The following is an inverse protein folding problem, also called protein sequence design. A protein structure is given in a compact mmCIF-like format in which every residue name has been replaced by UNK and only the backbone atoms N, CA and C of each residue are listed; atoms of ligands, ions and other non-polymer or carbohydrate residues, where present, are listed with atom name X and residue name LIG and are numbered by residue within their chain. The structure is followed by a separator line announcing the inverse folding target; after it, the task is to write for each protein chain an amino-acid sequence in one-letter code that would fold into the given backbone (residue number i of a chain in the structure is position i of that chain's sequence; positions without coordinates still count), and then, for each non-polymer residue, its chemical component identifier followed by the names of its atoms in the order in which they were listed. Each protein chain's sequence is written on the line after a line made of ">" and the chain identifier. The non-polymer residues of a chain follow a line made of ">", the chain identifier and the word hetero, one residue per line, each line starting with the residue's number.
data_IF_582277061903
#
_entry.id   IF_582277061903
#
_cell.length_a   1.000
_cell.length_b   1.000
_cell.length_c   1.000
_cell.angle_alpha   90.00
_cell.angle_beta   90.00
_cell.angle_gamma   90.00
#
_symmetry.space_group_name_H-M   'P 1'
#
loop_
_entity.id
_entity.type
_entity.pdbx_description
1 polymer ?
#
# COMPACT_ATOMS: atom_id res chain seq x y z
N UNK A 1 -4.58 3.19 -0.18
CA UNK A 1 -4.04 2.24 -1.51
C UNK A 1 -3.78 0.97 -0.88
N UNK A 2 -4.27 -0.16 -1.16
CA UNK A 2 -3.84 -1.79 -1.22
C UNK A 2 -2.72 -1.50 -1.81
N UNK A 3 -1.62 -2.04 -0.67
CA UNK A 3 -0.47 -2.44 -1.50
C UNK A 3 0.18 -4.17 -0.85
N UNK A 4 0.71 -4.52 -1.77
CA UNK A 4 1.27 -5.91 -1.78
C UNK A 4 1.97 -5.64 -1.37
N UNK A 5 2.70 -6.92 0.21
CA UNK A 5 4.10 -7.12 0.94
C UNK A 5 3.68 -8.57 1.23
N UNK A 6 4.60 -9.79 0.64
CA UNK A 6 4.35 -10.99 1.45
C UNK A 6 5.92 -11.09 1.24
N UNK A 7 6.49 -11.74 2.41
CA UNK A 7 8.28 -12.04 2.81
C UNK A 7 8.24 -13.25 3.63
N UNK A 8 8.77 -13.96 3.54
CA UNK A 8 9.11 -15.39 4.32
C UNK A 8 10.58 -15.58 4.97
N UNK A 9 10.90 -15.60 6.27
CA UNK A 9 12.21 -15.33 6.55
C UNK A 9 12.64 -16.60 7.75
N UNK A 10 13.60 -17.36 7.75
CA UNK A 10 13.64 -17.95 8.58
C UNK A 10 14.02 -17.82 10.02
N UNK A 11 13.52 -18.05 10.96
CA UNK A 11 14.42 -17.97 12.35
C UNK A 11 15.19 -19.04 13.12
N UNK A 12 16.44 -18.41 13.32
CA UNK A 12 17.67 -19.26 12.97
C UNK A 12 18.89 -18.99 14.33
N UNK A 13 18.95 -20.39 15.05
CA UNK A 13 19.89 -19.93 16.45
C UNK A 13 21.02 -19.49 16.13
N UNK A 14 21.51 -20.01 14.57
CA UNK A 14 23.11 -19.13 14.68
C UNK A 14 23.11 -17.97 14.30
N UNK A 15 22.32 -16.98 14.34
CA UNK A 15 22.22 -15.75 14.02
C UNK A 15 21.37 -15.05 15.23
N UNK A 16 21.93 -15.59 16.42
CA UNK A 16 21.51 -15.52 17.29
C UNK A 16 19.77 -14.92 18.15
N UNK A 17 18.97 -15.86 17.09
CA UNK A 17 17.55 -15.94 17.70
C UNK A 17 17.20 -17.30 18.33
N UNK A 18 16.27 -16.57 18.93
CA UNK A 18 15.21 -17.40 19.50
C UNK A 18 13.78 -17.29 19.31
N UNK A 19 12.97 -18.55 19.32
CA UNK A 19 11.88 -18.40 18.67
C UNK A 19 11.04 -18.21 20.09
N UNK A 20 11.35 -17.84 21.31
CA UNK A 20 10.50 -17.31 22.60
C UNK A 20 10.40 -16.16 22.34
N UNK A 21 11.88 -15.10 22.27
CA UNK A 21 11.70 -13.67 22.18
C UNK A 21 10.92 -13.82 20.67
N UNK A 22 11.12 -14.37 19.94
CA UNK A 22 10.24 -13.61 18.82
C UNK A 22 8.75 -13.66 18.51
N UNK A 23 8.57 -14.76 19.24
CA UNK A 23 7.13 -14.76 19.76
C UNK A 23 6.83 -14.06 20.60
N UNK A 24 7.32 -13.57 22.01
CA UNK A 24 7.06 -12.61 22.75
C UNK A 24 6.96 -11.17 22.14
N UNK A 25 7.70 -10.65 21.26
CA UNK A 25 8.52 -9.34 20.41
C UNK A 25 6.88 -9.67 19.42
N UNK A 26 6.27 -10.21 19.04
CA UNK A 26 5.61 -10.53 17.64
C UNK A 26 3.96 -10.08 18.56
N UNK A 27 3.60 -10.79 19.55
CA UNK A 27 2.49 -10.99 20.41
C UNK A 27 1.88 -9.99 21.38
N UNK A 28 3.47 -8.98 21.73
CA UNK A 28 3.10 -7.98 23.02
C UNK A 28 3.46 -8.54 24.36
N UNK A 29 3.69 -9.99 24.43
CA UNK A 29 3.79 -10.91 25.48
C UNK A 29 5.01 -10.61 26.51
N UNK A 30 5.13 -11.27 27.76
CA UNK A 30 6.24 -11.73 28.34
C UNK A 30 6.28 -13.02 28.58
N UNK A 31 7.39 -13.83 27.83
CA UNK A 31 7.62 -14.82 27.72
C UNK A 31 8.71 -15.54 28.43
N UNK A 32 8.95 -16.77 29.12
CA UNK A 32 10.36 -17.32 29.82
C UNK A 32 10.91 -17.89 28.29
N UNK A 33 12.09 -18.03 28.41
CA UNK A 33 12.88 -18.87 27.46
C UNK A 33 13.51 -19.77 28.44
N UNK A 34 12.84 -21.12 28.82
CA UNK A 34 13.57 -22.45 29.58
C UNK A 34 14.80 -22.59 29.33
N UNK A 35 15.00 -22.84 27.95
CA UNK A 35 17.09 -23.30 27.54
C UNK A 35 17.66 -22.15 27.70
N UNK A 36 17.52 -20.82 28.06
CA UNK A 36 18.38 -20.17 28.47
C UNK A 36 18.28 -19.06 29.99
N UNK A 37 16.95 -19.22 30.34
CA UNK A 37 16.60 -18.66 31.43
C UNK A 37 16.38 -17.23 31.42
N UNK A 38 15.98 -16.32 30.11
CA UNK A 38 15.97 -15.30 29.54
C UNK A 38 14.10 -14.86 29.87
N UNK A 39 13.78 -13.92 30.15
CA UNK A 39 12.50 -13.54 30.40
C UNK A 39 12.49 -12.28 29.36
N UNK A 40 11.41 -12.35 28.38
CA UNK A 40 11.31 -11.66 27.15
C UNK A 40 10.16 -10.78 27.25
N UNK A 41 10.04 -9.22 28.03
CA UNK A 41 8.99 -8.40 28.13
C UNK A 41 8.88 -7.73 27.29
N UNK A 42 7.54 -7.88 26.41
CA UNK A 42 6.86 -6.63 25.17
C UNK A 42 5.70 -5.92 25.51
N UNK A 43 5.79 -6.60 26.84
CA UNK A 43 3.94 -5.77 27.18
C UNK A 43 3.45 -4.69 27.07
N UNK A 44 4.89 -3.92 26.75
CA UNK A 44 4.47 -2.19 26.71
C UNK A 44 4.39 -2.06 25.02
N UNK A 45 4.25 -3.08 24.02
CA UNK A 45 3.50 -2.48 22.86
C UNK A 45 2.15 -2.38 22.62
N UNK A 46 1.82 -1.38 22.20
CA UNK A 46 0.83 -1.02 21.77
C UNK A 46 0.29 -1.05 20.16
N UNK A 47 1.04 -1.46 19.85
CA UNK A 47 0.59 -1.13 18.04
C UNK A 47 0.13 -2.68 17.50
N UNK A 48 -0.41 -3.65 18.77
CA UNK A 48 -0.89 -5.08 18.92
C UNK A 48 -2.29 -4.89 18.58
N UNK A 49 -2.89 -5.27 17.70
CA UNK A 49 -4.71 -5.16 17.21
C UNK A 49 -5.26 -7.03 17.37
N UNK A 50 -4.40 -8.36 17.31
CA UNK A 50 -4.95 -9.09 17.46
C UNK A 50 -3.64 -10.29 17.22
N UNK A 51 -3.76 -11.04 18.34
CA UNK A 51 -2.85 -12.29 18.41
C UNK A 51 -3.65 -13.69 18.81
N UNK A 52 -3.01 -14.79 17.95
CA UNK A 52 -3.58 -15.75 17.87
C UNK A 52 -2.99 -17.24 17.56
N UNK A 53 -3.27 -18.11 18.16
CA UNK A 53 -2.26 -19.73 17.59
C UNK A 53 -3.52 -20.16 17.28
N UNK A 54 -3.43 -20.97 15.79
CA UNK A 54 -4.21 -22.03 14.98
C UNK A 54 -3.45 -23.12 15.03
N UNK A 55 -3.72 -24.49 15.41
CA UNK A 55 -3.14 -25.81 15.00
C UNK A 55 -3.64 -26.60 14.31
N UNK A 56 -3.61 -27.65 13.40
CA UNK A 56 -3.81 -28.57 12.90
C UNK A 56 -5.35 -29.11 14.28
N UNK A 57 -6.01 -29.75 13.65
CA UNK A 57 -6.95 -30.88 14.13
C UNK A 57 -6.53 -32.09 14.94
N UNK A 58 -6.84 -32.28 16.60
CA UNK A 58 -6.07 -33.60 16.64
C UNK A 58 -4.35 -32.94 17.39
N UNK A 59 -4.22 -31.79 17.11
CA UNK A 59 -2.80 -30.99 17.81
C UNK A 59 -3.03 -31.27 19.73
N UNK A 60 -1.90 -30.96 20.42
CA UNK A 60 -2.43 -30.78 21.51
C UNK A 60 -2.56 -29.99 22.24
N UNK A 61 -3.92 -29.47 23.14
CA UNK A 61 -3.66 -28.18 23.72
C UNK A 61 -3.07 -27.72 23.92
N UNK A 62 -1.50 -27.97 24.82
CA UNK A 62 -0.62 -26.93 24.88
C UNK A 62 0.39 -26.22 23.53
N UNK A 63 0.00 -26.86 22.28
CA UNK A 63 -0.02 -25.89 20.98
C UNK A 63 -0.81 -24.84 20.90
N UNK A 64 -1.86 -24.80 21.43
CA UNK A 64 -2.40 -23.25 21.41
C UNK A 64 -2.19 -22.02 22.48
N UNK A 65 -1.17 -22.87 23.57
CA UNK A 65 -0.01 -21.57 24.45
C UNK A 65 1.07 -21.43 23.90
N UNK A 66 1.31 -20.25 24.10
CA UNK A 66 2.32 -19.18 23.36
C UNK A 66 3.78 -20.02 24.23
N UNK A 67 3.53 -19.94 25.21
CA UNK A 67 4.68 -20.46 25.84
C UNK A 67 5.22 -21.53 26.03
N UNK A 68 4.40 -22.84 26.01
CA UNK A 68 4.24 -24.33 25.79
C UNK A 68 4.97 -24.44 24.52
N UNK A 69 4.40 -23.65 23.56
CA UNK A 69 4.90 -23.95 21.96
C UNK A 69 6.10 -23.87 21.64
N UNK A 70 6.50 -22.59 21.72
CA UNK A 70 7.94 -21.78 21.47
C UNK A 70 8.85 -22.65 22.22
N UNK A 71 8.62 -23.04 23.70
CA UNK A 71 9.36 -23.77 24.65
C UNK A 71 9.82 -25.15 24.11
N UNK A 72 8.58 -25.74 23.52
CA UNK A 72 8.86 -26.79 22.86
C UNK A 72 9.54 -27.07 22.03
N UNK A 73 9.44 -26.24 20.95
CA UNK A 73 10.00 -25.82 19.58
C UNK A 73 11.61 -25.76 20.14
N UNK A 74 11.97 -24.71 20.68
CA UNK A 74 13.21 -24.72 21.40
C UNK A 74 13.98 -26.14 22.41
N UNK A 75 13.16 -27.04 22.85
CA UNK A 75 13.96 -27.95 23.59
C UNK A 75 13.81 -29.25 22.37
N UNK A 76 13.39 -29.08 21.40
CA UNK A 76 13.22 -30.38 20.27
C UNK A 76 14.36 -30.39 19.33
N UNK A 77 14.83 -28.85 19.37
CA UNK A 77 15.61 -28.36 17.93
C UNK A 77 16.90 -28.26 18.91
N UNK A 78 17.58 -29.29 18.97
CA UNK A 78 19.02 -29.61 19.32
C UNK A 78 20.57 -28.84 18.85
N UNK A 79 20.69 -28.58 17.87
CA UNK A 79 21.48 -27.77 17.15
C UNK A 79 22.00 -26.56 17.37
N UNK A 80 22.97 -26.19 17.49
CA UNK A 80 23.18 -24.67 17.45
C UNK A 80 22.90 -23.93 16.29
N UNK A 81 22.91 -24.77 15.08
CA UNK A 81 22.19 -24.29 13.83
C UNK A 81 21.03 -24.38 13.47
N UNK A 82 19.78 -24.72 14.75
CA UNK A 82 19.08 -25.08 14.06
C UNK A 82 18.30 -23.92 13.51
N UNK A 83 17.00 -24.16 12.37
CA UNK A 83 15.97 -23.63 12.12
C UNK A 83 14.74 -23.79 12.54
N UNK A 84 14.15 -22.24 13.78
CA UNK A 84 13.45 -22.67 14.68
C UNK A 84 12.10 -22.92 14.31
N UNK A 85 11.96 -21.83 13.47
CA UNK A 85 10.68 -21.33 13.06
C UNK A 85 10.80 -20.59 11.13
N UNK A 86 10.16 -20.86 10.93
CA UNK A 86 9.55 -19.53 9.64
C UNK A 86 8.47 -18.33 9.95
N UNK A 87 9.24 -17.07 9.78
CA UNK A 87 8.38 -16.25 9.75
C UNK A 87 7.94 -15.84 8.17
N UNK A 88 6.57 -15.37 8.32
CA UNK A 88 5.33 -14.77 7.46
C UNK A 88 5.47 -13.44 7.62
N UNK A 89 5.64 -12.06 7.39
CA UNK A 89 5.47 -10.82 7.27
C UNK A 89 4.81 -10.38 5.60
N UNK A 90 3.60 -9.90 5.93
CA UNK A 90 2.30 -9.90 5.24
C UNK A 90 1.68 -8.46 5.50
N UNK A 91 1.22 -7.59 4.71
CA UNK A 91 0.04 -6.23 4.67
C UNK A 91 -0.65 -6.73 4.13
N UNK A 92 -1.60 -6.19 5.07
CA UNK A 92 -2.96 -6.21 4.83
C UNK A 92 -3.68 -4.66 4.80
N UNK A 93 -5.08 -4.77 3.53
CA UNK A 93 -5.39 -3.75 2.88
C UNK A 93 -6.14 -3.21 4.32
N UNK A 94 -5.73 -2.10 3.94
CA UNK A 94 -5.70 -0.59 5.16
C UNK A 94 -7.63 0.00 4.82
N UNK A 95 -7.95 -0.55 3.52
CA UNK A 95 -9.65 -0.12 2.60
C UNK A 95 -10.61 -1.42 3.96
N UNK A 96 -9.70 -2.10 4.28
CA UNK A 96 -11.10 -3.45 5.11
C UNK A 96 -10.73 -2.84 6.69
N UNK A 97 -11.93 -3.15 7.38
CA UNK A 97 -12.33 -2.68 8.30
C UNK A 97 -11.32 -3.70 9.34
N UNK A 98 -10.82 -3.80 10.88
CA UNK A 98 -10.49 -4.42 11.35
C UNK A 98 -10.69 -5.87 11.75
N UNK A 99 -12.08 -6.11 11.73
CA UNK A 99 -13.03 -7.16 11.79
C UNK A 99 -12.86 -8.48 10.35
N UNK A 100 -12.73 -7.33 8.74
CA UNK A 100 -12.14 -8.27 8.41
C UNK A 100 -10.82 -8.29 7.63
N UNK A 101 -10.22 -7.78 8.48
CA UNK A 101 -8.77 -7.83 8.08
C UNK A 101 -8.43 -8.95 8.96
N UNK A 102 -8.93 -9.12 10.59
CA UNK A 102 -8.78 -10.73 11.24
C UNK A 102 -9.21 -11.41 10.55
N UNK A 103 -10.37 -11.87 9.74
CA UNK A 103 -11.03 -12.69 9.45
C UNK A 103 -10.10 -12.92 8.01
N UNK A 104 -9.65 -12.50 6.94
CA UNK A 104 -8.99 -12.21 6.16
C UNK A 104 -7.56 -13.32 6.40
N UNK A 105 -6.65 -12.79 7.95
CA UNK A 105 -5.88 -13.02 8.21
C UNK A 105 -6.14 -14.73 8.50
N UNK A 106 -6.59 -14.97 9.29
CA UNK A 106 -7.56 -16.38 10.04
C UNK A 106 -7.70 -17.00 8.75
N UNK A 107 -8.46 -16.65 7.92
CA UNK A 107 -8.67 -17.39 6.75
C UNK A 107 -7.53 -17.97 5.87
N UNK A 108 -6.39 -17.53 5.64
CA UNK A 108 -5.35 -17.72 5.08
C UNK A 108 -4.50 -18.42 5.72
N UNK A 109 -4.17 -18.54 6.48
CA UNK A 109 -3.20 -19.28 7.82
C UNK A 109 -4.21 -20.36 7.73
N UNK A 110 -5.43 -20.42 8.20
CA UNK A 110 -5.93 -21.85 8.09
C UNK A 110 -5.78 -22.42 7.12
N UNK A 111 -6.13 -21.99 5.78
CA UNK A 111 -6.19 -22.74 4.64
C UNK A 111 -4.32 -23.16 4.32
N UNK A 112 -3.39 -22.01 4.40
CA UNK A 112 -2.44 -22.29 3.35
C UNK A 112 -1.18 -22.53 4.72
N UNK A 113 -1.38 -22.94 6.14
CA UNK A 113 -0.60 -23.44 6.47
C UNK A 113 -0.89 -24.11 7.87
N UNK A 114 -1.68 -23.93 8.04
CA UNK A 114 -2.37 -25.27 9.33
C UNK A 114 -2.99 -26.07 8.55
N UNK A 115 -4.05 -26.12 7.14
CA UNK A 115 -3.93 -27.34 6.69
C UNK A 115 -3.29 -27.87 5.82
N UNK A 116 -1.83 -27.79 6.28
CA UNK A 116 -0.61 -28.85 5.92
C UNK A 116 0.41 -28.70 6.76
N UNK A 117 -0.52 -28.81 8.06
CA UNK A 117 0.16 -29.64 9.41
C UNK A 117 0.89 -28.74 10.46
N UNK A 118 1.15 -27.02 9.74
CA UNK A 118 1.63 -26.59 10.56
C UNK A 118 1.04 -25.89 11.98
N UNK A 119 1.63 -25.57 12.92
CA UNK A 119 1.25 -25.00 14.20
C UNK A 119 1.46 -23.26 13.92
N UNK A 120 0.58 -22.48 14.05
CA UNK A 120 0.49 -20.78 12.94
C UNK A 120 0.03 -20.19 14.31
N UNK A 121 1.28 -18.89 14.74
CA UNK A 121 1.54 -18.12 15.71
C UNK A 121 1.46 -16.94 15.18
N UNK A 122 -0.01 -16.15 15.06
CA UNK A 122 0.14 -14.88 14.02
C UNK A 122 -0.05 -13.72 15.14
N UNK A 123 -0.17 -12.54 15.19
CA UNK A 123 -0.43 -11.29 15.22
C UNK A 123 -0.21 -10.46 14.10
N UNK A 124 -1.31 -9.23 14.67
CA UNK A 124 -1.92 -8.35 13.69
C UNK A 124 -1.43 -6.99 14.14
N UNK A 125 -0.30 -6.54 13.45
CA UNK A 125 -0.04 -4.93 14.08
C UNK A 125 -0.21 -3.82 13.48
N UNK A 126 -0.66 -2.87 14.05
CA UNK A 126 -1.13 -1.11 13.27
C UNK A 126 -0.70 -0.30 14.00
N UNK A 127 0.08 0.12 13.01
CA UNK A 127 1.13 1.42 13.78
C UNK A 127 0.94 2.23 12.15
N UNK A 128 1.31 3.41 12.88
CA UNK A 128 1.26 4.61 11.66
C UNK A 128 2.25 4.52 10.90
N UNK A 129 2.02 4.67 9.72
CA UNK A 129 3.38 4.31 8.03
C UNK A 129 4.15 5.79 8.14
N UNK A 130 5.02 5.53 7.33
CA UNK A 130 5.91 7.03 6.79
C UNK A 130 5.11 7.90 6.08
N UNK A 131 3.41 7.35 5.32
CA UNK A 131 2.96 8.23 4.71
C UNK A 131 1.64 8.91 5.87
N UNK A 132 2.28 8.76 7.45
CA UNK A 132 1.18 9.26 8.24
C UNK A 132 -0.31 8.53 8.26
N UNK A 133 -0.58 7.15 7.83
CA UNK A 133 -1.41 6.59 7.78
C UNK A 133 -1.48 5.68 8.05
N UNK A 134 -2.18 4.53 9.12
CA UNK A 134 -2.41 3.12 9.64
C UNK A 134 -1.74 2.11 9.08
N UNK A 135 -1.07 1.46 8.86
CA UNK A 135 -0.13 0.46 8.22
C UNK A 135 -0.34 -0.82 8.88
N UNK A 136 -1.71 -1.69 8.91
CA UNK A 136 -2.00 -2.87 9.05
C UNK A 136 -0.89 -3.92 8.56
N UNK A 137 -0.28 -4.88 9.29
CA UNK A 137 0.96 -5.84 8.70
C UNK A 137 0.32 -6.83 9.82
N UNK A 138 0.59 -8.32 9.65
CA UNK A 138 0.48 -9.45 10.15
C UNK A 138 2.03 -9.87 10.27
N UNK A 139 2.40 -10.12 11.31
CA UNK A 139 3.43 -11.42 11.61
C UNK A 139 2.79 -12.72 11.35
N UNK A 140 3.29 -13.73 10.96
CA UNK A 140 2.72 -15.35 11.10
C UNK A 140 4.32 -15.68 11.39
N UNK A 141 3.97 -16.38 12.83
CA UNK A 141 5.36 -17.50 12.92
C UNK A 141 4.95 -18.80 12.59
N UNK A 142 5.48 -19.98 12.08
CA UNK A 142 5.03 -20.73 11.73
C UNK A 142 6.26 -22.36 12.31
N UNK A 143 5.92 -23.36 12.70
CA UNK A 143 6.65 -24.30 12.85
C UNK A 143 7.34 -24.81 11.99
N UNK A 144 8.30 -24.99 12.43
CA UNK A 144 8.90 -26.31 10.85
C UNK A 144 8.90 -28.03 10.73
N UNK A 145 8.25 -28.29 11.78
CA UNK A 145 7.68 -29.59 11.97
C UNK A 145 6.01 -29.82 11.82
N UNK A 146 5.82 -30.73 11.59
CA UNK A 146 3.93 -31.18 11.72
C UNK A 146 3.98 -31.25 12.90
N UNK A 147 2.44 -30.98 13.13
CA UNK A 147 2.20 -31.25 14.40
C UNK A 147 0.99 -32.85 14.54
N UNK A 148 0.72 -33.35 15.38
CA UNK A 148 -0.54 -34.55 15.61
C UNK A 148 -0.35 -34.80 17.10
N UNK A 149 -1.68 -35.77 17.18
CA UNK A 149 -1.72 -35.87 18.69
C UNK A 149 -0.90 -36.25 19.69
N UNK A 150 -0.12 -36.81 18.88
CA UNK A 150 1.96 -37.48 19.63
C UNK A 150 2.55 -36.20 20.14
N UNK A 151 2.31 -34.62 19.54
CA UNK A 151 3.40 -33.72 19.16
C UNK A 151 4.46 -33.56 18.37
N UNK A 152 5.50 -33.17 18.34
CA UNK A 152 6.05 -32.55 16.65
C UNK A 152 6.06 -33.81 16.06
N UNK A 153 6.25 -33.37 14.88
CA UNK A 153 6.68 -35.12 14.01
C UNK A 153 7.76 -34.41 12.95
N UNK A 154 8.48 -35.07 12.21
CA UNK A 154 9.82 -35.24 11.63
C UNK A 154 9.28 -33.36 10.68
N UNK A 155 10.52 -33.06 10.35
CA UNK A 155 10.70 -31.55 9.62
C UNK A 155 10.21 -31.79 8.19
N UNK A 156 9.64 -30.69 7.55
CA UNK A 156 8.93 -31.25 6.55
C UNK A 156 9.62 -30.23 5.69
N UNK A 157 10.48 -30.96 4.59
CA UNK A 157 11.50 -30.07 4.11
C UNK A 157 10.48 -29.76 2.05
N UNK A 158 9.92 -30.11 1.71
CA UNK A 158 8.37 -29.72 0.39
C UNK A 158 8.07 -27.98 1.60
N UNK A 159 7.72 -27.49 2.94
CA UNK A 159 7.52 -26.28 2.76
C UNK A 159 8.67 -25.19 2.92
N UNK A 160 9.87 -25.13 2.55
CA UNK A 160 10.65 -24.65 2.03
C UNK A 160 10.99 -24.67 0.46
N UNK A 161 9.95 -24.92 -0.09
CA UNK A 161 10.16 -25.02 -1.50
C UNK A 161 9.89 -23.74 -2.26
N UNK A 162 10.42 -23.39 -3.75
CA UNK A 162 10.59 -21.86 -3.87
C UNK A 162 9.20 -21.82 -4.63
N UNK A 163 8.46 -23.04 -5.45
CA UNK A 163 7.21 -23.17 -5.76
C UNK A 163 6.10 -23.04 -4.70
N UNK A 164 6.00 -23.38 -3.49
CA UNK A 164 5.22 -23.10 -2.25
C UNK A 164 5.14 -21.37 -1.32
N UNK A 165 6.25 -21.37 -1.83
CA UNK A 165 6.38 -19.50 -1.15
C UNK A 165 5.97 -19.25 -2.78
N UNK A 166 5.88 -19.17 -3.84
CA UNK A 166 4.99 -18.64 -5.10
C UNK A 166 3.31 -18.88 -4.64
N UNK A 167 3.35 -20.13 -4.57
CA UNK A 167 1.91 -20.08 -3.83
C UNK A 167 1.03 -19.37 -2.89
N UNK A 168 2.04 -19.19 -2.02
CA UNK A 168 1.16 -18.65 -0.50
C UNK A 168 1.45 -16.85 -1.21
N UNK A 169 2.15 -16.16 -1.92
CA UNK A 169 1.93 -15.40 -2.56
C UNK A 169 1.11 -15.04 -3.17
N UNK A 170 0.41 -15.78 -3.82
CA UNK A 170 -0.66 -15.87 -4.94
C UNK A 170 -2.30 -15.97 -4.33
N UNK A 171 -2.11 -16.97 -3.36
CA UNK A 171 -3.17 -17.28 -2.61
C UNK A 171 -3.07 -16.20 -1.80
N UNK A 172 -2.44 -15.12 -1.31
CA UNK A 172 -2.75 -14.60 -0.15
C UNK A 172 -3.26 -13.04 -0.92
N UNK A 173 -2.64 -12.91 -2.46
CA UNK A 173 -3.41 -11.71 -3.27
C UNK A 173 -4.77 -11.82 -3.92
N UNK A 174 -4.85 -13.25 -3.57
CA UNK A 174 -6.61 -13.89 -4.47
C UNK A 174 -7.30 -13.74 -3.19
N UNK A 175 -7.02 -14.17 -1.92
CA UNK A 175 -7.98 -14.23 -0.53
C UNK A 175 -8.27 -12.52 0.17
N UNK A 176 -7.08 -11.58 -0.33
CA UNK A 176 -7.30 -10.40 -0.03
C UNK A 176 -8.40 -9.64 -1.28
N UNK A 177 -7.81 -9.81 -2.49
CA UNK A 177 -8.87 -9.19 -3.53
C UNK A 177 -10.31 -9.60 -3.44
N UNK A 178 -10.40 -10.83 -3.15
CA UNK A 178 -11.99 -11.40 -2.88
C UNK A 178 -12.55 -10.60 -1.84
N UNK A 179 -12.25 -10.75 -0.38
CA UNK A 179 -12.35 -9.54 0.32
C UNK A 179 -12.74 -8.36 0.19
N UNK A 180 -11.47 -7.57 -0.80
CA UNK A 180 -11.60 -6.32 -0.88
C UNK A 180 -13.24 -6.13 -2.31
N UNK A 181 -13.16 -6.64 -2.57
CA UNK A 181 -14.62 -7.25 -3.72
C UNK A 181 -15.78 -6.94 -2.41
N UNK A 182 -15.73 -8.15 -2.05
CA UNK A 182 -17.09 -8.16 -1.28
C UNK A 182 -16.93 -7.13 -0.13
N UNK A 183 -16.58 -6.01 -0.08
CA UNK A 183 -16.40 -4.49 0.61
C UNK A 183 -16.73 -3.85 -0.17
N UNK A 184 -16.86 -3.98 -1.38
CA UNK A 184 -17.34 -3.37 -2.79
C UNK A 184 -15.77 -2.42 -2.78
N UNK A 185 -15.14 -2.37 -2.63
CA UNK A 185 -13.56 -1.73 -3.15
C UNK A 185 -13.70 -2.34 -4.39
N UNK A 186 -12.39 -1.22 -5.16
CA UNK A 186 -12.31 -1.23 -6.98
C UNK A 186 -10.50 -1.39 -6.60
N UNK A 187 -10.20 -1.22 -5.69
CA UNK A 187 -8.88 -1.77 -5.44
C UNK A 187 -8.29 -2.99 -5.53
N UNK A 188 -7.33 -3.38 -6.33
CA UNK A 188 -6.70 -4.84 -6.02
C UNK A 188 -5.33 -4.76 -5.76
N UNK A 189 -4.55 -5.50 -5.39
CA UNK A 189 -3.50 -6.03 -5.18
C UNK A 189 -2.73 -7.34 -5.90
N UNK A 190 -1.50 -7.34 -6.44
CA UNK A 190 -0.71 -8.05 -7.23
C UNK A 190 0.23 -8.63 -6.85
N UNK A 191 0.53 -9.87 -6.91
CA UNK A 191 1.94 -10.93 -6.38
C UNK A 191 2.93 -10.68 -6.98
N UNK A 192 2.80 -10.50 -8.41
CA UNK A 192 3.82 -10.56 -9.42
C UNK A 192 5.06 -9.20 -9.36
N UNK A 193 5.92 -9.30 -9.35
CA UNK A 193 6.53 -8.31 -9.43
C UNK A 193 6.24 -7.28 -10.42
N UNK A 194 6.59 -6.17 -10.18
CA UNK A 194 6.21 -4.59 -11.13
C UNK A 194 6.10 -5.08 -12.37
N UNK A 195 7.86 -5.20 -12.85
CA UNK A 195 8.18 -5.75 -14.36
C UNK A 195 7.14 -6.79 -14.69
N UNK A 196 6.52 -7.61 -14.44
CA UNK A 196 5.55 -8.54 -14.52
C UNK A 196 4.51 -7.52 -15.03
N UNK A 197 4.03 -6.88 -14.05
CA UNK A 197 2.49 -6.71 -13.81
C UNK A 197 2.47 -5.55 -14.89
N UNK A 198 3.73 -5.02 -15.54
CA UNK A 198 3.90 -3.88 -16.94
C UNK A 198 3.67 -4.30 -17.62
N UNK A 199 4.65 -5.75 -18.08
CA UNK A 199 4.64 -6.35 -19.48
C UNK A 199 3.32 -6.46 -19.52
N UNK A 200 2.70 -6.97 -18.90
CA UNK A 200 1.06 -7.63 -18.98
C UNK A 200 0.33 -6.62 -19.49
N UNK A 201 0.57 -4.97 -18.70
CA UNK A 201 -0.44 -3.95 -18.83
C UNK A 201 0.25 -3.58 -20.28
N UNK A 202 1.77 -3.18 -20.84
CA UNK A 202 1.79 -3.18 -22.33
C UNK A 202 1.28 -4.26 -23.27
N UNK A 203 1.33 -5.26 -22.74
CA UNK A 203 0.36 -6.27 -23.47
C UNK A 203 -0.87 -5.99 -24.03
N UNK A 204 -1.72 -5.73 -23.37
CA UNK A 204 -3.29 -5.50 -23.48
C UNK A 204 -3.23 -3.91 -24.13
N UNK A 205 -2.74 -2.94 -23.92
CA UNK A 205 -2.55 -1.94 -24.08
C UNK A 205 -2.40 -1.78 -25.79
N UNK A 206 -1.23 -2.78 -25.94
CA UNK A 206 -1.05 -3.02 -27.12
C UNK A 206 -2.65 -3.59 -28.28
N UNK A 207 -2.98 -4.60 -27.39
CA UNK A 207 -3.83 -5.20 -28.01
C UNK A 207 -5.19 -4.75 -28.36
N UNK A 208 -5.49 -3.81 -27.60
CA UNK A 208 -6.84 -2.52 -27.37
C UNK A 208 -6.91 -1.68 -28.33
N UNK A 209 -8.06 -1.18 -28.96
CA UNK A 209 -8.01 -0.33 -30.08
C UNK A 209 -7.88 1.13 -29.20
N UNK A 210 -7.03 1.88 -30.45
CA UNK A 210 -7.07 3.26 -29.75
C UNK A 210 -8.49 3.69 -29.08
N UNK A 211 -8.11 4.72 -28.05
CA UNK A 211 -9.00 5.37 -26.88
C UNK A 211 -8.92 4.92 -25.56
N UNK A 212 -9.79 5.73 -24.72
CA UNK A 212 -9.34 5.43 -23.14
C UNK A 212 -9.41 4.51 -22.26
N UNK A 213 -9.40 3.65 -22.86
CA UNK A 213 -9.16 1.90 -22.66
C UNK A 213 -7.68 1.59 -22.71
N UNK A 214 -6.99 2.12 -23.65
CA UNK A 214 -5.87 1.58 -24.07
C UNK A 214 -4.64 2.56 -23.46
N UNK A 215 -5.10 3.79 -23.25
CA UNK A 215 -4.19 5.23 -23.02
C UNK A 215 -4.19 5.24 -21.03
N UNK A 216 -5.60 3.97 -20.39
CA UNK A 216 -5.50 4.17 -19.36
C UNK A 216 -4.46 3.04 -18.67
N UNK A 217 -4.31 1.66 -20.08
CA UNK A 217 -3.48 1.11 -19.83
C UNK A 217 -1.92 1.29 -20.05
N UNK A 218 -1.61 2.05 -20.75
CA UNK A 218 -0.63 2.31 -21.12
C UNK A 218 0.38 3.92 -19.85
N UNK A 219 -0.70 4.37 -19.24
CA UNK A 219 -0.51 4.59 -17.72
C UNK A 219 -0.21 4.20 -17.23
N UNK A 220 -1.17 3.23 -16.69
CA UNK A 220 -0.91 2.16 -15.65
C UNK A 220 0.61 1.12 -15.73
N UNK A 221 1.16 1.09 -17.12
CA UNK A 221 2.47 0.43 -17.50
C UNK A 221 3.34 1.39 -17.16
N UNK A 222 3.41 2.83 -17.31
CA UNK A 222 4.54 3.46 -16.91
C UNK A 222 4.68 3.60 -15.44
N UNK A 223 3.30 3.86 -14.87
CA UNK A 223 3.18 4.01 -13.03
C UNK A 223 4.14 3.11 -12.46
N UNK A 224 4.21 1.49 -13.30
CA UNK A 224 4.95 0.63 -13.02
C UNK A 224 6.67 0.36 -12.85
N UNK A 225 6.94 1.40 -13.53
CA UNK A 225 8.12 1.91 -14.05
C UNK A 225 8.98 2.93 -12.80
N UNK A 226 8.79 1.92 -11.69
CA UNK A 226 9.22 3.29 -10.48
C UNK A 226 10.64 2.39 -10.07
N UNK A 227 11.61 3.39 -9.56
CA UNK A 227 12.49 2.77 -8.71
C UNK A 227 12.03 2.25 -7.71
N UNK A 228 11.96 0.97 -6.82
CA UNK A 228 11.94 0.97 -5.34
C UNK A 228 12.47 2.12 -4.45
N UNK A 229 11.30 2.85 -4.21
CA UNK A 229 11.35 3.22 -2.52
C UNK A 229 12.43 2.50 -1.47
N UNK A 230 13.23 3.17 -1.33
CA UNK A 230 14.77 3.12 -0.28
C UNK A 230 13.96 2.38 1.74
N UNK A 231 14.04 1.13 1.36
CA UNK A 231 13.85 0.89 2.83
C UNK A 231 14.49 1.28 4.15
N UNK A 232 13.94 2.30 4.67
CA UNK A 232 14.65 3.02 6.17
C UNK A 232 13.62 3.01 6.87
N UNK A 233 13.80 2.01 8.07
CA UNK A 233 12.84 2.15 9.18
C UNK A 233 13.71 2.85 10.19
N UNK A 234 14.96 2.79 10.40
CA UNK A 234 15.64 3.47 11.40
C UNK A 234 15.55 4.96 11.71
N UNK A 235 15.82 5.50 10.11
CA UNK A 235 15.48 7.13 9.83
C UNK A 235 14.21 7.22 10.32
N UNK A 236 12.98 6.66 9.96
CA UNK A 236 11.48 7.02 9.84
C UNK A 236 11.41 6.71 11.83
N UNK A 237 11.70 6.13 12.46
CA UNK A 237 11.49 6.36 13.78
C UNK A 237 12.54 6.97 14.52
N UNK A 238 13.75 8.07 14.01
CA UNK A 238 14.36 8.70 14.48
C UNK A 238 13.75 10.40 14.44
N UNK A 239 13.02 10.30 13.36
CA UNK A 239 12.65 11.41 12.85
C UNK A 239 10.73 11.48 13.73
N UNK A 240 10.23 10.44 14.05
CA UNK A 240 9.20 10.61 15.07
C UNK A 240 9.51 10.96 16.34
N UNK A 241 10.85 10.02 16.85
CA UNK A 241 10.69 10.46 18.33
C UNK A 241 11.53 11.82 18.32
N UNK A 242 12.15 12.46 17.62
CA UNK A 242 12.37 14.26 17.42
C UNK A 242 11.25 14.83 17.08
N UNK A 243 10.16 14.47 16.74
CA UNK A 243 8.88 15.25 16.32
C UNK A 243 8.01 15.13 17.38
N UNK A 244 8.15 14.33 18.43
CA UNK A 244 7.51 13.99 19.79
C UNK A 244 8.69 14.35 20.85
N UNK A 245 9.69 14.65 20.87
CA UNK A 245 10.79 15.38 21.52
C UNK A 245 10.41 17.01 21.38
N UNK A 246 10.29 17.38 20.23
CA UNK A 246 10.14 19.08 19.83
C UNK A 246 8.88 19.26 20.08
N UNK A 247 7.38 18.50 19.90
CA UNK A 247 5.73 18.82 20.12
C UNK A 247 6.19 19.01 22.33
N UNK A 248 6.79 18.13 22.96
CA UNK A 248 6.44 18.10 24.29
C UNK A 248 7.59 18.87 24.73
N UNK A 249 9.04 19.64 23.97
CA UNK A 249 9.56 20.75 24.05
C UNK A 249 8.45 22.17 23.96
N UNK A 250 7.46 22.02 22.99
CA UNK A 250 6.86 23.18 22.37
C UNK A 250 7.58 23.71 21.16
N UNK A 251 8.73 23.26 20.68
CA UNK A 251 9.64 23.36 19.52
C UNK A 251 8.91 23.15 17.97
N UNK A 252 9.34 24.09 17.20
CA UNK A 252 8.97 23.76 16.07
C UNK A 252 10.10 22.53 15.73
N UNK A 253 9.41 21.18 15.32
CA UNK A 253 10.32 20.52 14.61
C UNK A 253 10.77 20.36 13.27
N UNK A 254 12.09 20.55 13.28
CA UNK A 254 13.38 20.75 12.49
C UNK A 254 13.53 19.10 11.98
N UNK A 255 13.76 18.40 10.91
CA UNK A 255 14.16 17.14 10.53
C UNK A 255 15.64 16.60 10.52
N UNK A 256 15.53 15.83 11.20
CA UNK A 256 16.96 15.57 12.11
C UNK A 256 17.71 14.08 11.50
N UNK A 257 17.32 13.77 10.01
CA UNK A 257 17.89 12.99 8.76
C UNK A 257 17.72 13.69 7.61
N UNK A 258 18.26 13.60 6.97
CA UNK A 258 18.23 14.07 5.39
C UNK A 258 17.49 13.32 4.55
N UNK A 259 16.91 12.25 4.84
CA UNK A 259 15.52 12.10 4.36
C UNK A 259 14.14 12.61 5.25
N UNK A 260 14.63 12.98 6.33
CA UNK A 260 13.36 14.19 6.90
C UNK A 260 13.40 15.35 6.12
N UNK A 261 14.61 16.01 6.06
CA UNK A 261 14.89 17.26 4.87
C UNK A 261 14.16 16.75 3.88
N UNK A 262 15.11 15.86 3.37
CA UNK A 262 14.02 15.94 1.79
C UNK A 262 12.72 15.37 2.12
N UNK A 263 11.98 14.58 2.88
CA UNK A 263 10.92 14.67 2.61
C UNK A 263 10.19 16.10 3.54
N UNK A 264 10.58 17.32 3.40
CA UNK A 264 10.42 18.52 3.74
C UNK A 264 9.97 19.12 2.79
N UNK A 265 11.11 18.95 2.07
CA UNK A 265 11.50 19.77 0.99
C UNK A 265 10.29 19.26 -0.03
N UNK A 266 9.80 17.71 -0.22
CA UNK A 266 9.02 17.34 -1.41
C UNK A 266 7.76 18.24 -1.06
N UNK A 267 7.65 18.24 0.02
CA UNK A 267 6.04 18.31 0.72
C UNK A 267 5.99 19.90 0.36
N UNK A 268 6.92 20.75 -0.01
CA UNK A 268 7.38 22.32 0.11
C UNK A 268 6.79 22.17 -1.30
N UNK A 269 7.88 21.62 -2.13
CA UNK A 269 7.49 21.52 -3.74
C UNK A 269 5.83 21.34 -4.14
N UNK A 270 5.49 20.18 -3.35
CA UNK A 270 4.12 19.68 -3.47
C UNK A 270 2.96 20.17 -3.44
N UNK A 271 3.14 21.40 -2.16
CA UNK A 271 2.21 22.43 -2.26
C UNK A 271 1.99 23.73 -3.33
N UNK A 272 3.80 23.73 -3.20
CA UNK A 272 3.27 25.06 -3.82
C UNK A 272 3.09 24.83 -5.89
N UNK A 273 2.78 23.19 -5.87
CA UNK A 273 2.42 23.01 -7.23
C UNK A 273 1.31 22.81 -7.31
N UNK A 274 0.40 22.40 -6.03
CA UNK A 274 -0.58 22.20 -5.88
C UNK A 274 -1.41 23.68 -6.06
N UNK A 275 -0.74 24.89 -5.26
CA UNK A 275 -1.03 26.00 -5.33
C UNK A 275 -1.04 26.92 -6.70
N UNK A 276 -0.26 26.21 -7.74
CA UNK A 276 0.59 26.80 -9.03
C UNK A 276 -1.03 26.14 -10.12
N UNK A 277 -1.57 24.89 -9.58
CA UNK A 277 -2.35 24.31 -10.43
C UNK A 277 -4.10 24.82 -10.16
N UNK A 278 -3.99 24.98 -8.33
CA UNK A 278 -5.14 25.88 -8.60
C UNK A 278 -5.54 27.00 -9.28
N UNK A 279 -4.31 27.93 -9.13
CA UNK A 279 -3.98 29.55 -9.50
C UNK A 279 -4.45 29.48 -11.26
N UNK A 280 -4.06 28.52 -11.90
CA UNK A 280 -3.85 27.86 -13.06
C UNK A 280 -5.33 28.19 -13.56
N UNK A 281 -6.37 26.68 -12.95
CA UNK A 281 -7.19 26.35 -12.59
C UNK A 281 -8.73 27.88 -12.69
N UNK A 282 -8.23 28.72 -11.67
CA UNK A 282 -8.94 30.22 -11.33
C UNK A 282 -8.92 31.00 -12.81
N UNK A 283 -7.93 30.82 -13.19
CA UNK A 283 -7.15 31.28 -14.09
C UNK A 283 -8.26 30.88 -16.00
N UNK A 284 -8.18 30.05 -15.88
CA UNK A 284 -9.24 30.13 -17.01
C UNK A 284 -10.25 30.07 -16.57
N UNK A 285 -10.98 29.45 -15.39
CA UNK A 285 -12.50 29.99 -14.92
C UNK A 285 -12.82 31.10 -15.07
N UNK A 286 -11.66 32.06 -14.47
CA UNK A 286 -12.45 33.46 -14.83
C UNK A 286 -12.23 34.07 -16.57
N UNK A 287 -11.50 33.11 -17.31
CA UNK A 287 -10.95 33.67 -18.77
C UNK A 287 -12.44 33.03 -19.29
N UNK A 288 -13.09 31.88 -19.10
CA UNK A 288 -13.94 31.54 -19.39
C UNK A 288 -15.52 32.19 -18.82
N UNK A 289 -15.40 33.32 -17.58
CA UNK A 289 -16.07 34.24 -17.33
C UNK A 289 -16.23 35.26 -17.97
N UNK A 290 -14.84 35.70 -18.79
CA UNK A 290 -14.99 36.72 -19.46
C UNK A 290 -15.30 36.78 -20.83
N UNK A 291 -14.79 35.88 -21.34
CA UNK A 291 -15.35 35.16 -22.84
C UNK A 291 -17.18 35.39 -23.01
N UNK A 292 -17.70 34.89 -22.05
CA UNK A 292 -19.08 34.44 -21.48
C UNK A 292 -19.90 35.74 -21.38
N UNK A 293 -19.24 36.68 -20.28
CA UNK A 293 -19.90 38.04 -20.44
C UNK A 293 -19.25 38.85 -21.78
N UNK A 294 -18.65 38.87 -21.97
CA UNK A 294 -17.86 39.32 -23.71
C UNK A 294 -18.94 38.83 -24.56
N UNK A 295 -19.48 37.85 -24.86
CA UNK A 295 -20.48 37.30 -25.56
C UNK A 295 -21.95 37.76 -25.50
N UNK A 296 -22.17 37.48 -24.27
CA UNK A 296 -23.26 38.80 -23.31
C UNK A 296 -23.10 39.61 -23.57
N UNK A 297 -22.50 40.42 -23.92
CA UNK A 297 -22.37 41.86 -23.95
C UNK A 297 -22.39 41.94 -25.08
N UNK A 298 -22.29 41.40 -26.26
CA UNK A 298 -22.77 41.41 -27.57
C UNK A 298 -23.58 41.88 -28.08
N UNK A 299 -24.91 41.20 -27.77
CA UNK A 299 -26.75 41.62 -27.54
C UNK A 299 -26.90 43.01 -26.84
N UNK A 300 -26.51 44.03 -27.87
CA UNK A 300 -27.33 45.20 -28.01
C UNK A 300 -26.93 45.81 -28.93
N UNK A 301 -27.29 46.13 -29.55
CA UNK A 301 -26.90 47.10 -31.43
C UNK A 301 -28.17 46.70 -32.05
N UNK A 302 -29.56 47.69 -32.11
CA UNK A 302 -30.59 47.82 -32.98
C UNK A 302 -31.50 46.91 -33.56
N UNK A 303 -33.28 47.45 -33.09
CA UNK A 303 -34.44 46.58 -33.37
C UNK A 303 -34.82 46.76 -34.39
N UNK A 304 -35.12 45.64 -35.58
CA UNK A 304 -36.49 45.63 -36.52
C UNK A 304 -36.90 44.78 -36.90
N UNK A 305 -38.05 44.82 -36.92
CA UNK A 305 -39.57 44.06 -36.63
C UNK A 305 -39.42 43.05 -37.49
N UNK A 306 -39.58 41.29 -37.32
CA UNK A 306 -40.41 40.83 -38.52
C UNK A 306 -41.36 39.94 -37.77
N UNK A 307 -42.46 39.57 -37.80
CA UNK A 307 -43.68 38.74 -37.95
C UNK A 307 -43.13 37.35 -38.01
N UNK A 308 -41.98 36.52 -37.68
CA UNK A 308 -42.05 35.39 -38.00
C UNK A 308 -41.49 34.46 -36.40
N UNK A 309 -42.19 35.18 -35.10
CA UNK A 309 -41.86 34.95 -33.80
C UNK A 309 -42.96 34.28 -33.39
N UNK A 310 -43.70 34.45 -33.59
CA UNK A 310 -45.13 33.89 -33.06
C UNK A 310 -45.49 32.19 -33.14
N UNK A 311 -45.22 31.95 -34.18
CA UNK A 311 -45.50 30.36 -34.70
C UNK A 311 -44.56 29.99 -33.33
N UNK A 312 -43.14 30.09 -33.47
CA UNK A 312 -42.47 29.26 -33.13
C UNK A 312 -42.48 28.90 -31.18
N UNK A 313 -42.78 30.17 -31.07
CA UNK A 313 -43.66 30.19 -29.38
C UNK A 313 -44.17 29.23 -29.15
N UNK A 314 -45.56 29.26 -29.67
CA UNK A 314 -46.36 28.43 -30.00
C UNK A 314 -46.52 27.14 -30.28
N UNK A 315 -45.31 26.63 -30.73
CA UNK A 315 -44.83 25.09 -30.94
C UNK A 315 -44.12 24.94 -29.72
N UNK A 316 -43.33 25.17 -29.01
CA UNK A 316 -42.46 25.30 -27.97
C UNK A 316 -43.21 25.36 -26.76
N UNK A 317 -44.52 25.81 -26.95
CA UNK A 317 -45.34 25.64 -25.84
C UNK A 317 -46.16 24.51 -25.66
N UNK A 318 -46.57 23.64 -27.09
CA UNK A 318 -47.33 23.00 -27.33
C UNK A 318 -46.38 21.48 -26.88
N UNK A 319 -44.90 21.83 -27.36
CA UNK A 319 -43.69 20.49 -27.27
C UNK A 319 -43.60 20.31 -25.53
N UNK A 320 -43.46 21.40 -24.50
CA UNK A 320 -43.81 21.05 -23.38
C UNK A 320 -44.62 20.58 -22.34
N UNK A 321 -45.64 20.16 -22.84
CA UNK A 321 -46.65 19.26 -22.51
C UNK A 321 -46.81 17.59 -22.61
N UNK A 322 -46.05 17.58 -23.99
CA UNK A 322 -45.85 16.43 -24.22
C UNK A 322 -44.13 15.33 -23.73
N UNK A 323 -43.56 16.57 -22.96
CA UNK A 323 -42.33 16.16 -22.82
C UNK A 323 -41.98 15.76 -21.16
N UNK A 324 -43.35 15.30 -20.36
CA UNK A 324 -43.51 14.79 -19.23
C UNK A 324 -43.37 13.36 -18.96
N UNK A 325 -43.20 12.41 -20.59
CA UNK A 325 -43.36 11.53 -20.67
C UNK A 325 -42.24 10.77 -21.75
N UNK A 326 -41.05 10.05 -21.36
CA UNK A 326 -40.18 9.50 -22.63
C UNK A 326 -38.98 10.39 -23.22
N UNK A 327 -37.92 9.71 -23.14
CA UNK A 327 -36.51 10.11 -23.30
C UNK A 327 -36.64 10.85 -24.70
N UNK A 328 -36.05 11.67 -25.34
CA UNK A 328 -35.69 11.68 -26.59
C UNK A 328 -34.30 11.84 -26.55
N UNK A 329 -33.31 10.87 -27.57
CA UNK A 329 -32.23 11.10 -28.71
C UNK A 329 -31.63 12.20 -28.95
N UNK A 330 -30.57 12.24 -29.06
CA UNK A 330 -29.20 13.44 -29.10
C UNK A 330 -29.66 14.25 -30.36
N UNK A 331 -29.40 15.49 -30.39
CA UNK A 331 -29.34 16.21 -31.48
C UNK A 331 -28.15 17.12 -32.01
N UNK A 332 -28.17 17.18 -32.99
CA UNK A 332 -27.01 17.58 -33.80
C UNK A 332 -25.96 18.81 -33.79
N UNK A 333 -24.64 18.70 -33.57
CA UNK A 333 -23.36 19.75 -33.87
C UNK A 333 -24.06 21.44 -33.96
N UNK A 334 -23.40 21.94 -32.91
CA UNK A 334 -22.82 23.18 -33.12
C UNK A 334 -21.75 23.65 -31.46
N UNK A 335 -20.99 24.05 -31.40
CA UNK A 335 -19.21 24.06 -31.22
C UNK A 335 -19.91 23.52 -29.76
N UNK A 336 -19.18 22.67 -29.23
CA UNK A 336 -18.51 21.77 -28.16
C UNK A 336 -18.70 22.66 -26.84
N UNK A 337 -19.90 22.00 -26.06
CA UNK A 337 -19.97 22.88 -24.95
C UNK A 337 -19.26 23.43 -23.96
N UNK A 338 -19.03 24.67 -23.30
CA UNK A 338 -17.83 24.52 -22.45
C UNK A 338 -17.83 23.50 -21.33
N UNK A 339 -18.35 22.45 -20.95
CA UNK A 339 -17.82 21.37 -20.59
C UNK A 339 -17.19 20.55 -21.07
N UNK A 340 -17.14 20.64 -22.54
CA UNK A 340 -16.01 19.56 -23.13
C UNK A 340 -14.84 20.35 -22.27
N UNK A 341 -14.42 21.40 -22.99
CA UNK A 341 -13.01 22.39 -22.98
C UNK A 341 -13.02 22.47 -21.16
N UNK A 342 -13.80 21.87 -20.57
CA UNK A 342 -13.58 22.24 -18.91
C UNK A 342 -13.50 20.66 -18.51
N UNK A 343 -13.73 19.48 -19.07
CA UNK A 343 -13.77 17.94 -19.47
C UNK A 343 -11.90 17.76 -19.84
N UNK A 344 -11.33 18.11 -20.71
CA UNK A 344 -10.34 18.74 -21.54
C UNK A 344 -9.20 19.22 -20.34
N UNK A 345 -9.71 20.34 -19.96
CA UNK A 345 -8.75 21.15 -19.37
C UNK A 345 -8.55 19.99 -17.90
N UNK A 346 -9.28 19.34 -17.37
CA UNK A 346 -9.40 18.82 -16.00
C UNK A 346 -8.71 17.13 -16.45
N UNK A 347 -8.31 16.92 -17.70
CA UNK A 347 -7.52 15.41 -17.84
C UNK A 347 -6.46 15.46 -18.45
N UNK A 348 -6.17 17.73 -18.77
CA UNK A 348 -4.48 17.75 -19.02
C UNK A 348 -3.73 18.28 -17.87
N UNK A 349 -4.81 18.41 -16.69
CA UNK A 349 -3.95 18.84 -15.38
C UNK A 349 -3.70 17.45 -14.71
N UNK A 350 -4.73 16.79 -14.79
CA UNK A 350 -4.80 14.81 -14.41
C UNK A 350 -3.39 14.53 -14.87
N UNK A 351 -3.37 14.57 -16.69
CA UNK A 351 -1.91 14.15 -17.18
C UNK A 351 -0.84 14.60 -16.57
N UNK A 352 -0.57 16.39 -17.03
CA UNK A 352 0.19 17.09 -16.46
C UNK A 352 0.65 16.77 -14.74
N UNK A 353 -0.11 16.56 -13.92
CA UNK A 353 0.27 15.58 -12.24
C UNK A 353 1.18 14.63 -12.60
N UNK A 354 0.82 13.48 -13.44
CA UNK A 354 1.44 12.47 -14.08
C UNK A 354 2.25 12.24 -14.45
N UNK A 355 2.64 13.38 -15.27
CA UNK A 355 4.14 13.11 -16.46
C UNK A 355 4.78 14.23 -15.47
N UNK A 356 4.77 15.33 -14.90
CA UNK A 356 5.21 16.06 -13.85
C UNK A 356 5.62 15.40 -12.94
N UNK A 357 5.40 13.74 -12.27
CA UNK A 357 6.04 13.53 -11.26
C UNK A 357 7.18 12.55 -11.55
N UNK A 358 6.80 11.95 -12.78
CA UNK A 358 8.00 10.88 -13.60
C UNK A 358 9.10 11.34 -14.11
N UNK A 359 8.87 13.19 -14.92
CA UNK A 359 10.12 14.23 -15.47
C UNK A 359 10.83 14.69 -13.90
N UNK A 360 10.08 14.60 -13.19
CA UNK A 360 10.92 15.04 -11.83
C UNK A 360 11.60 14.26 -11.25
N UNK A 361 11.57 13.04 -11.16
CA UNK A 361 12.11 11.68 -10.57
C UNK A 361 13.45 11.64 -11.13
N UNK A 362 13.22 11.29 -12.66
CA UNK A 362 14.33 11.20 -13.71
C UNK A 362 15.26 12.53 -13.58
N UNK A 363 14.81 13.35 -13.57
CA UNK A 363 16.08 14.68 -13.47
C UNK A 363 16.97 14.80 -11.97
N UNK A 364 16.19 14.10 -10.98
CA UNK A 364 16.94 14.18 -9.33
C UNK A 364 17.48 12.92 -9.84
N UNK A 365 17.21 11.73 -9.97
CA UNK A 365 18.23 10.63 -10.30
C UNK A 365 19.42 10.85 -10.75
N UNK A 366 19.34 11.19 -12.05
CA UNK A 366 20.93 11.51 -12.90
C UNK A 366 21.49 12.70 -11.70
N UNK A 367 21.46 13.68 -10.97
CA UNK A 367 22.26 13.61 -9.92
C UNK A 367 22.93 13.14 -8.98
N UNK A 368 22.43 11.69 -9.00
CA UNK A 368 22.51 10.92 -7.28
C UNK A 368 23.42 9.99 -7.78
N UNK A 369 23.88 9.44 -9.05
CA UNK A 369 25.00 8.78 -9.83
C UNK A 369 26.38 9.35 -9.38
N UNK A 370 26.74 10.80 -9.51
CA UNK A 370 27.86 11.30 -8.68
C UNK A 370 27.88 11.40 -7.42
N UNK A 371 27.02 11.42 -6.91
CA UNK A 371 26.99 11.37 -5.20
C UNK A 371 27.13 9.90 -4.45
N UNK A 372 26.34 9.13 -5.14
CA UNK A 372 26.93 7.20 -4.65
C UNK A 372 28.57 7.42 -4.64
N UNK A 373 28.95 7.61 -5.58
CA UNK A 373 30.28 7.03 -5.35
C UNK A 373 31.07 8.10 -4.29
N UNK A 374 30.76 8.69 -4.10
CA UNK A 374 31.33 9.97 -3.33
C UNK A 374 31.43 9.10 -1.61
N UNK A 375 29.83 8.90 -1.46
CA UNK A 375 28.98 7.99 -0.21
C UNK A 375 29.57 6.72 0.03
N UNK A 376 29.77 6.20 -1.17
CA UNK A 376 30.25 4.31 -1.06
C UNK A 376 32.04 4.35 -0.52
N UNK A 377 32.35 5.74 -0.67
CA UNK A 377 34.04 5.67 -0.25
C UNK A 377 34.09 5.91 1.19
N UNK A 378 32.85 6.88 1.76
CA UNK A 378 33.01 7.15 3.52
C UNK A 378 32.25 5.75 4.17
N UNK A 379 31.25 4.82 3.86
CA UNK A 379 30.59 3.91 4.34
C UNK A 379 31.27 2.77 4.49
N UNK A 380 32.73 2.57 3.78
CA UNK A 380 33.66 1.34 3.97
C UNK A 380 34.19 1.44 5.31
N UNK A 381 34.49 2.56 5.81
CA UNK A 381 34.87 3.19 7.31
C UNK A 381 34.24 3.21 9.01
N UNK A 382 33.08 2.80 8.97
CA UNK A 382 32.14 3.03 9.84
C UNK A 382 31.33 1.85 10.18
N UNK A 383 31.15 0.53 9.32
CA UNK A 383 30.76 -0.37 9.51
C UNK A 383 31.19 -1.42 9.83
N UNK A 384 32.63 -1.55 10.95
CA UNK A 384 33.43 -2.62 11.73
C UNK A 384 33.12 -2.44 13.34
N UNK A 385 32.42 -1.83 13.33
CA UNK A 385 32.73 -1.48 15.23
C UNK A 385 31.04 -1.72 15.99
N UNK A 386 30.27 -1.81 14.99
CA UNK A 386 28.40 -1.69 15.48
C UNK A 386 27.65 -3.47 15.30
N UNK A 387 28.69 -4.28 15.23
CA UNK A 387 28.42 -5.88 15.71
C UNK A 387 28.35 -6.81 16.60
N UNK A 388 29.16 -5.97 17.98
CA UNK A 388 29.82 -6.50 18.71
C UNK A 388 28.31 -6.43 20.06
N UNK A 389 27.83 -5.57 20.18
CA UNK A 389 26.52 -5.82 20.83
C UNK A 389 25.00 -5.59 20.59
N UNK A 390 24.75 -6.20 20.89
CA UNK A 390 23.13 -5.92 20.63
C UNK A 390 22.16 -7.30 20.38
#
# INVERSE_FOLDING_TARGET
>A
MAIYRFSAAIISRAKGRSSVAAAAYRSGSQLADERTGAVHDYTRKSDIQHSEILAPEGAPDWSLDRAALWNAVEAGERRKDAQLAREVQLALPRELNADRQIALLRGFVRSEFVARGMVADFSLHDHVGSDGQAQPHAHVMLTMRSINETGFGPKMREWNSDELLVHWREQWAHQANTQLAEAGEEVRIDHRTLAAQRAEAQAHASAEPEGERRDALEVRAAGMDREPSPYLRASWYMEQKARAAAEAAGLTYEPITDRGGWLAEVRTLAAERLEAVKAFAHELAQRAAQTWRHWMGQEHEKPVESDAGSEAVDRLRRGREVAQGSQPSQPDAGPSSAAELLRRASQVAHAAQAEGTSAGIDRLYRGREINLEATRTSLRGQWSDDQEQG
#
